data_IF_151831946290
#
_entry.id   IF_151831946290
#
_cell.length_a   1.000
_cell.length_b   1.000
_cell.length_c   1.000
_cell.angle_alpha   90.00
_cell.angle_beta   90.00
_cell.angle_gamma   90.00
#
_symmetry.space_group_name_H-M   'P 1'
#
loop_
_entity.id
_entity.type
_entity.pdbx_description
1 polymer ?
#
# COMPACT_ATOMS: atom_id res chain seq x y z
N UNK A 1 -12.45 -2.63 -22.01
CA UNK A 1 -11.95 -1.39 -22.11
C UNK A 1 -10.44 -1.18 -21.82
N UNK A 2 -10.12 -0.89 -22.88
CA UNK A 2 -8.33 -0.83 -22.97
C UNK A 2 -8.08 1.12 -22.45
N UNK A 3 -7.50 1.24 -21.52
CA UNK A 3 -6.89 2.76 -21.07
C UNK A 3 -5.48 2.34 -21.51
N UNK A 4 -4.83 3.15 -22.38
CA UNK A 4 -3.36 3.38 -22.17
C UNK A 4 -2.90 4.37 -21.26
N UNK A 5 -2.64 3.94 -19.83
CA UNK A 5 -1.59 4.37 -19.04
C UNK A 5 -0.05 4.79 -19.56
N UNK A 6 0.05 5.73 -19.68
CA UNK A 6 1.64 6.07 -20.13
C UNK A 6 2.69 6.38 -19.06
N UNK A 7 2.21 4.98 -17.71
CA UNK A 7 3.72 4.65 -16.85
C UNK A 7 3.88 5.97 -15.79
N UNK A 8 3.37 6.77 -16.13
CA UNK A 8 3.39 8.10 -15.25
C UNK A 8 3.21 7.82 -13.78
N UNK A 9 3.84 7.77 -12.67
CA UNK A 9 3.89 7.72 -11.34
C UNK A 9 3.24 9.14 -11.20
N UNK A 10 1.93 9.23 -11.21
CA UNK A 10 1.60 10.84 -10.64
C UNK A 10 -0.05 10.32 -10.59
N UNK A 11 -0.35 10.74 -9.17
CA UNK A 11 -1.81 10.75 -8.70
C UNK A 11 -2.49 11.61 -9.82
N UNK A 12 -2.46 12.85 -10.40
CA UNK A 12 -3.77 13.14 -11.07
C UNK A 12 -3.94 11.82 -12.46
N UNK A 13 -3.15 11.82 -13.14
CA UNK A 13 -2.80 10.99 -14.33
C UNK A 13 -3.68 9.94 -14.25
N UNK A 14 -3.21 9.10 -13.09
CA UNK A 14 -3.77 7.61 -12.54
C UNK A 14 -5.37 7.80 -11.86
N UNK A 15 -5.80 9.21 -11.42
CA UNK A 15 -7.10 9.16 -10.75
C UNK A 15 -8.02 9.84 -12.20
N UNK A 16 -7.28 10.11 -12.96
CA UNK A 16 -8.34 10.39 -14.51
C UNK A 16 -8.24 9.31 -15.15
N UNK A 17 -7.48 8.34 -15.18
CA UNK A 17 -7.30 7.70 -15.75
C UNK A 17 -8.26 6.20 -15.43
N UNK A 18 -8.25 6.52 -13.72
CA UNK A 18 -8.78 5.33 -12.98
C UNK A 18 -10.74 5.68 -12.56
N UNK A 19 -11.45 6.85 -13.10
CA UNK A 19 -12.28 7.58 -12.88
C UNK A 19 -13.43 6.50 -13.57
N UNK A 20 -13.60 5.74 -14.53
CA UNK A 20 -14.29 5.45 -15.21
C UNK A 20 -14.55 3.84 -14.39
N UNK A 21 -13.46 3.14 -13.79
CA UNK A 21 -12.49 2.04 -13.51
C UNK A 21 -13.55 1.75 -11.52
N UNK A 22 -13.42 3.20 -11.28
CA UNK A 22 -14.02 3.38 -10.00
C UNK A 22 -15.45 3.32 -9.57
N UNK A 23 -15.67 4.14 -10.90
CA UNK A 23 -17.21 4.31 -11.18
C UNK A 23 -18.11 2.49 -11.47
N UNK A 24 -17.40 1.90 -12.06
CA UNK A 24 -18.25 0.30 -12.40
C UNK A 24 -17.64 -0.45 -11.26
N UNK A 25 -16.64 -0.30 -10.57
CA UNK A 25 -16.55 -0.86 -9.18
C UNK A 25 -17.54 -0.63 -8.05
N UNK A 26 -18.07 1.00 -7.90
CA UNK A 26 -18.91 1.29 -6.87
C UNK A 26 -20.05 0.55 -7.38
N UNK A 27 -20.41 0.59 -9.12
CA UNK A 27 -22.19 0.23 -8.88
C UNK A 27 -21.74 -1.40 -8.88
N UNK A 28 -20.76 -2.59 -9.01
CA UNK A 28 -20.57 -3.60 -8.78
C UNK A 28 -20.74 -3.39 -7.41
N UNK A 29 -20.13 -2.79 -6.38
CA UNK A 29 -20.41 -3.23 -5.13
C UNK A 29 -21.78 -2.80 -4.49
N UNK A 30 -23.18 -2.46 -4.83
CA UNK A 30 -24.36 -2.62 -4.87
C UNK A 30 -24.81 -4.03 -5.39
N UNK A 31 -24.03 -4.96 -5.80
CA UNK A 31 -24.26 -6.47 -6.44
C UNK A 31 -24.68 -6.35 -7.50
N UNK A 32 -24.90 -7.13 -8.05
CA UNK A 32 -25.37 -7.71 -9.56
C UNK A 32 -25.93 -8.84 -9.38
N UNK A 33 -27.33 -8.54 -10.49
CA UNK A 33 -28.29 -9.79 -10.45
C UNK A 33 -28.30 -10.59 -12.01
N UNK A 34 -28.43 -11.86 -11.78
CA UNK A 34 -27.80 -12.98 -12.85
C UNK A 34 -28.71 -13.79 -12.64
N UNK A 35 -29.70 -14.37 -13.38
CA UNK A 35 -30.76 -15.17 -13.49
C UNK A 35 -31.32 -15.07 -11.74
N UNK A 36 -31.61 -14.06 -11.77
CA UNK A 36 -32.39 -13.99 -10.78
C UNK A 36 -32.37 -13.70 -9.07
N UNK A 37 -30.64 -14.23 -9.39
CA UNK A 37 -30.00 -14.36 -8.15
C UNK A 37 -29.13 -13.08 -7.70
N UNK A 38 -29.15 -12.23 -6.95
CA UNK A 38 -28.29 -11.54 -6.02
C UNK A 38 -27.07 -11.49 -5.72
N UNK A 39 -25.51 -11.34 -6.68
CA UNK A 39 -24.51 -11.55 -6.25
C UNK A 39 -23.96 -10.29 -5.63
N UNK A 40 -23.37 -10.46 -3.97
CA UNK A 40 -22.81 -9.16 -3.41
C UNK A 40 -21.31 -9.64 -3.66
N UNK A 41 -20.13 -8.56 -3.68
CA UNK A 41 -18.92 -8.67 -4.25
C UNK A 41 -18.28 -7.73 -2.99
N UNK A 42 -17.43 -8.62 -2.30
CA UNK A 42 -16.34 -7.83 -1.35
C UNK A 42 -14.96 -8.18 -2.33
N UNK A 43 -14.15 -6.70 -2.03
CA UNK A 43 -12.82 -6.29 -3.23
C UNK A 43 -11.72 -5.94 -2.01
N UNK A 44 -10.89 -7.29 -2.10
CA UNK A 44 -9.73 -7.25 -1.96
C UNK A 44 -8.60 -6.65 -2.76
N UNK A 45 -7.73 -5.52 -2.59
CA UNK A 45 -6.37 -5.10 -3.28
C UNK A 45 -5.52 -5.40 -2.52
N UNK A 46 -3.97 -5.69 -3.43
CA UNK A 46 -3.08 -6.16 -3.35
C UNK A 46 -1.96 -5.58 -4.80
N UNK A 47 -1.13 -4.43 -4.33
CA UNK A 47 -0.55 -3.76 -4.82
C UNK A 47 1.32 -4.02 -4.09
N UNK A 48 1.90 -3.76 -5.21
CA UNK A 48 3.32 -3.11 -4.95
C UNK A 48 2.90 -1.98 -4.14
N UNK A 49 4.20 -1.61 -3.68
CA UNK A 49 4.43 -0.35 -2.35
C UNK A 49 4.08 0.76 -2.76
N UNK A 50 4.94 0.95 -4.02
CA UNK A 50 4.87 2.29 -5.06
C UNK A 50 3.42 2.76 -5.41
N UNK A 51 3.01 1.43 -5.84
CA UNK A 51 1.26 2.11 -6.49
C UNK A 51 -0.10 2.03 -5.38
N UNK A 52 0.64 1.38 -4.27
CA UNK A 52 -0.06 1.24 -3.07
C UNK A 52 -0.11 2.80 -3.16
N UNK A 53 1.22 3.27 -2.55
CA UNK A 53 1.21 4.63 -1.64
C UNK A 53 -0.22 5.36 -2.74
N UNK A 54 0.62 5.76 -4.01
CA UNK A 54 -0.14 6.63 -5.12
C UNK A 54 -1.96 5.86 -4.76
N UNK A 55 -2.15 5.26 -4.83
CA UNK A 55 -3.72 4.92 -4.71
C UNK A 55 -4.14 5.30 -3.84
N UNK A 56 -3.50 5.14 -1.84
CA UNK A 56 -4.04 5.96 -0.69
C UNK A 56 -3.48 6.98 -0.63
N UNK A 57 -3.08 8.00 -1.42
CA UNK A 57 -2.77 9.29 -1.82
C UNK A 57 -1.55 9.85 -0.99
N UNK A 58 -0.52 8.96 -0.70
CA UNK A 58 0.69 9.11 0.17
C UNK A 58 1.44 10.63 -0.67
N UNK A 59 2.41 11.16 -0.15
CA UNK A 59 2.72 12.47 -0.21
C UNK A 59 4.61 11.65 -0.66
N UNK A 60 5.06 10.66 0.19
CA UNK A 60 6.19 9.94 -0.45
C UNK A 60 6.67 8.64 0.33
N UNK A 61 7.51 7.86 -0.88
CA UNK A 61 7.86 6.81 0.00
C UNK A 61 8.89 6.68 1.43
N UNK A 62 9.55 8.38 1.40
CA UNK A 62 10.30 8.35 2.44
C UNK A 62 10.05 8.87 3.70
N UNK A 63 8.64 9.20 3.50
CA UNK A 63 7.66 9.78 4.41
C UNK A 63 7.89 9.38 6.22
N UNK A 64 7.95 9.75 7.40
CA UNK A 64 8.13 9.31 8.64
C UNK A 64 7.01 8.79 8.38
N UNK A 65 5.87 8.86 8.16
CA UNK A 65 4.67 8.02 8.33
C UNK A 65 4.11 7.52 7.06
N UNK A 66 4.83 6.31 7.01
CA UNK A 66 4.87 5.21 5.92
C UNK A 66 3.74 4.78 6.00
N UNK A 67 3.34 4.12 6.85
CA UNK A 67 2.32 2.64 7.06
C UNK A 67 0.70 3.09 6.57
N UNK A 68 0.41 2.29 5.48
CA UNK A 68 -1.09 2.51 5.03
C UNK A 68 -2.17 2.32 6.36
N UNK A 69 -1.34 0.96 7.27
CA UNK A 69 -2.64 0.58 7.85
C UNK A 69 -2.77 0.79 9.42
N UNK A 70 -2.05 1.65 9.57
CA UNK A 70 -1.16 2.08 11.01
C UNK A 70 -0.70 3.64 10.96
N UNK A 71 -0.80 4.11 12.44
CA UNK A 71 -0.24 5.73 12.59
C UNK A 71 1.21 5.41 13.31
N UNK A 72 1.43 4.31 13.15
CA UNK A 72 3.03 4.25 13.80
C UNK A 72 4.61 4.87 12.70
N UNK A 73 5.23 5.85 13.15
CA UNK A 73 6.23 6.39 12.18
C UNK A 73 7.76 5.15 12.68
N UNK A 74 8.57 5.62 11.61
CA UNK A 74 9.66 4.76 11.36
C UNK A 74 10.36 4.97 12.35
N UNK A 75 10.46 6.23 13.42
CA UNK A 75 10.79 6.57 14.76
C UNK A 75 10.62 5.33 15.61
N UNK A 76 9.77 4.36 15.10
CA UNK A 76 9.06 3.80 16.28
C UNK A 76 9.25 2.32 15.66
N UNK A 77 9.94 2.08 14.46
CA UNK A 77 10.21 0.96 14.04
C UNK A 77 11.13 -0.36 14.94
N UNK A 78 10.50 -1.39 14.55
CA UNK A 78 11.08 -2.39 15.69
C UNK A 78 11.26 -2.07 17.63
N UNK A 79 9.79 -1.45 17.53
CA UNK A 79 9.56 -1.30 18.96
C UNK A 79 8.50 -2.55 19.03
N UNK A 80 8.99 -3.51 19.59
CA UNK A 80 8.11 -4.92 20.35
C UNK A 80 7.42 -4.58 21.57
N UNK A 81 7.35 -2.98 22.03
CA UNK A 81 6.43 -3.18 22.85
C UNK A 81 5.05 -2.39 21.93
N UNK A 82 4.87 -2.04 20.70
CA UNK A 82 3.93 -1.59 20.26
C UNK A 82 3.09 -3.19 19.66
N UNK A 83 2.10 -2.24 19.65
CA UNK A 83 0.86 -3.43 18.97
C UNK A 83 0.85 -2.62 17.57
N UNK A 84 1.17 -3.75 16.39
CA UNK A 84 0.97 -3.25 14.99
C UNK A 84 -0.58 -3.66 14.55
N UNK A 85 -1.40 -3.28 15.17
CA UNK A 85 -2.65 -3.39 14.18
C UNK A 85 -3.44 -2.18 13.08
N UNK A 86 -4.68 -2.46 12.28
CA UNK A 86 -5.51 -2.23 11.49
C UNK A 86 -6.05 -1.16 12.50
N UNK A 87 -5.35 0.41 12.03
CA UNK A 87 -6.05 1.52 13.07
C UNK A 87 -6.49 2.57 12.01
N UNK A 88 -6.63 2.60 11.13
CA UNK A 88 -6.54 3.72 9.82
C UNK A 88 -7.84 3.45 9.59
N UNK A 89 -8.86 4.17 9.32
CA UNK A 89 -9.90 4.05 8.59
C UNK A 89 -10.08 5.05 7.27
N UNK A 90 -10.58 4.37 6.31
CA UNK A 90 -10.30 4.83 4.83
C UNK A 90 -11.81 6.07 4.89
N UNK A 91 -13.00 6.31 5.94
CA UNK A 91 -13.77 6.92 5.85
C UNK A 91 -13.27 8.49 6.56
N UNK A 92 -12.81 8.56 6.97
CA UNK A 92 -11.56 9.39 7.58
C UNK A 92 -10.60 10.14 6.71
N UNK A 93 -9.73 9.49 5.61
CA UNK A 93 -9.59 10.15 4.55
C UNK A 93 -10.29 10.72 3.43
N UNK A 94 -11.56 10.20 3.23
CA UNK A 94 -12.41 11.10 2.07
C UNK A 94 -12.70 12.08 2.95
N UNK A 95 -13.28 11.95 4.22
CA UNK A 95 -13.73 13.36 4.68
C UNK A 95 -12.74 14.73 4.67
N UNK A 96 -11.56 14.09 5.42
CA UNK A 96 -10.61 14.80 5.62
C UNK A 96 -8.83 14.55 5.13
N UNK A 97 -8.65 14.69 3.81
CA UNK A 97 -7.34 13.61 3.13
C UNK A 97 -6.10 13.81 3.92
N UNK A 98 -6.03 14.97 4.88
CA UNK A 98 -4.85 14.78 5.75
C UNK A 98 -5.09 14.53 7.49
N UNK A 99 -6.18 13.89 7.32
CA UNK A 99 -6.53 13.70 9.11
C UNK A 99 -5.29 12.47 9.42
N UNK A 100 -5.03 11.55 8.58
CA UNK A 100 -3.70 11.12 9.12
C UNK A 100 -2.72 11.37 8.65
N UNK A 101 -1.47 11.60 9.36
CA UNK A 101 -0.18 11.71 8.72
C UNK A 101 0.22 10.90 7.53
N UNK A 102 0.44 11.41 6.59
CA UNK A 102 1.38 11.30 5.47
C UNK A 102 0.57 10.82 4.29
N UNK A 103 -0.42 10.95 4.61
CA UNK A 103 -1.83 11.26 3.99
C UNK A 103 -1.71 12.53 3.26
N UNK A 104 -1.72 12.93 2.12
CA UNK A 104 -1.83 14.49 0.86
C UNK A 104 -3.05 14.32 0.03
N UNK A 105 -3.61 13.22 -0.41
CA UNK A 105 -4.29 13.17 -1.16
C UNK A 105 -5.55 12.52 -0.84
N UNK A 106 -6.58 12.40 -1.49
CA UNK A 106 -7.77 11.66 -1.38
C UNK A 106 -7.40 10.09 -2.10
N UNK A 107 -7.93 8.72 -0.93
CA UNK A 107 -7.70 7.71 -1.74
C UNK A 107 -8.57 7.56 -3.49
N UNK A 108 -7.88 6.76 -4.36
CA UNK A 108 -8.32 6.43 -5.23
C UNK A 108 -9.93 5.71 -4.94
N UNK A 109 -9.67 4.72 -4.17
CA UNK A 109 -10.34 3.63 -4.05
C UNK A 109 -10.85 3.60 -2.97
N UNK A 110 -11.83 4.57 -2.45
CA UNK A 110 -12.11 4.69 -1.42
C UNK A 110 -13.84 3.79 -0.44
N UNK A 111 -14.12 3.05 -1.57
CA UNK A 111 -15.12 2.06 -1.30
C UNK A 111 -14.24 0.70 -0.41
N UNK A 112 -13.04 1.08 -0.67
CA UNK A 112 -12.14 -0.57 -0.06
C UNK A 112 -11.84 -0.24 1.33
N UNK A 113 -12.32 -0.45 2.75
CA UNK A 113 -11.54 -0.60 3.69
C UNK A 113 -10.33 -0.87 4.04
N UNK A 114 -9.64 -0.20 4.56
CA UNK A 114 -8.18 -0.39 5.09
C UNK A 114 -7.60 -2.13 5.59
N UNK A 115 -8.27 -2.74 6.11
CA UNK A 115 -8.43 -4.25 6.57
C UNK A 115 -8.34 -5.00 4.77
N UNK A 116 -8.98 -4.83 3.93
CA UNK A 116 -9.53 -5.44 2.67
C UNK A 116 -7.86 -4.94 1.58
N UNK A 117 -6.51 -3.99 2.04
CA UNK A 117 -5.61 -3.85 1.40
C UNK A 117 -4.51 -4.86 1.43
N UNK A 118 -3.80 -5.58 1.04
CA UNK A 118 -3.67 -7.13 1.75
C UNK A 118 -2.39 -6.55 0.94
N UNK A 119 -1.13 -6.80 1.93
CA UNK A 119 0.20 -6.26 1.40
C UNK A 119 0.70 -7.12 0.03
N UNK A 120 1.39 -7.19 -0.81
CA UNK A 120 2.77 -8.19 -1.77
C UNK A 120 3.20 -8.70 -1.15
N UNK A 121 2.86 -10.14 -1.12
CA UNK A 121 3.94 -11.01 -0.23
C UNK A 121 5.33 -11.28 -1.19
N UNK A 122 5.45 -10.86 -2.33
CA UNK A 122 6.28 -11.18 -3.53
C UNK A 122 7.58 -10.06 -2.94
N UNK A 123 6.95 -8.67 -3.08
CA UNK A 123 8.04 -7.87 -2.79
C UNK A 123 8.50 -7.82 -1.36
N UNK A 124 7.51 -7.94 -0.18
CA UNK A 124 7.87 -8.09 1.06
C UNK A 124 8.86 -8.85 0.84
N UNK A 125 8.92 -10.02 0.59
CA UNK A 125 10.03 -10.73 0.50
C UNK A 125 11.15 -10.77 0.23
N UNK A 126 10.95 -10.28 -0.87
CA UNK A 126 12.10 -9.61 -1.44
C UNK A 126 12.68 -8.45 -0.73
N UNK A 127 11.95 -7.71 -0.17
CA UNK A 127 12.66 -6.57 0.61
C UNK A 127 13.57 -7.20 1.95
N UNK A 128 12.59 -8.28 2.43
CA UNK A 128 13.58 -8.85 3.98
C UNK A 128 14.43 -9.33 3.25
N UNK A 129 14.82 -10.56 2.22
CA UNK A 129 15.91 -11.17 1.77
C UNK A 129 16.66 -10.29 1.72
N UNK A 130 16.76 -8.98 0.70
CA UNK A 130 17.56 -7.41 0.28
C UNK A 130 18.14 -7.45 1.82
N UNK A 131 17.25 -7.02 2.86
CA UNK A 131 17.25 -6.48 4.30
C UNK A 131 18.37 -7.65 4.51
N UNK A 132 18.19 -8.76 5.08
CA UNK A 132 19.29 -9.78 5.44
C UNK A 132 20.11 -9.87 4.80
N UNK A 133 20.39 -10.06 3.51
CA UNK A 133 21.84 -10.35 2.58
C UNK A 133 22.50 -8.94 3.01
N UNK A 134 21.70 -7.79 3.62
CA UNK A 134 22.72 -6.99 3.79
C UNK A 134 23.11 -6.73 5.48
N UNK A 135 22.85 -7.49 6.00
CA UNK A 135 23.44 -7.62 8.01
C UNK A 135 24.14 -8.75 7.61
N UNK A 136 23.97 -9.70 6.66
CA UNK A 136 24.87 -10.60 6.58
C UNK A 136 26.31 -10.15 6.00
N UNK A 137 26.45 -9.48 4.68
CA UNK A 137 27.31 -8.82 4.38
C UNK A 137 28.29 -8.01 5.19
N UNK A 138 27.19 -7.38 5.96
CA UNK A 138 28.00 -6.28 7.27
C UNK A 138 28.75 -6.83 8.13
N UNK A 139 28.21 -8.11 8.39
CA UNK A 139 28.46 -9.06 9.52
C UNK A 139 29.97 -10.19 8.94
N UNK A 140 30.03 -9.93 8.16
CA UNK A 140 31.20 -10.37 7.28
C UNK A 140 32.22 -9.91 7.17
N UNK A 141 31.81 -8.43 6.57
CA UNK A 141 32.91 -6.94 6.60
C UNK A 141 33.69 -6.96 7.60
N UNK A 142 32.49 -6.87 8.78
CA UNK A 142 33.40 -6.64 10.29
C UNK A 142 34.49 -7.51 10.96
N UNK A 143 33.92 -9.04 10.44
CA UNK A 143 35.15 -10.18 11.24
C UNK A 143 36.35 -9.88 10.33
N UNK A 144 36.41 -9.22 8.95
CA UNK A 144 37.21 -9.22 7.67
C UNK A 144 37.51 -10.90 7.45
N UNK A 145 36.63 -11.62 7.45
CA UNK A 145 36.37 -13.00 6.68
C UNK A 145 36.43 -12.86 4.96
N UNK A 146 36.36 -11.88 4.35
CA UNK A 146 36.18 -11.52 3.13
C UNK A 146 38.00 -11.54 2.87
N UNK A 147 39.24 -11.41 3.84
CA UNK A 147 40.34 -11.47 3.21
C UNK A 147 41.16 -12.61 3.88
N UNK A 148 40.22 -13.97 4.05
CA UNK A 148 40.73 -15.47 4.45
C UNK A 148 40.88 -16.14 3.08
N UNK A 149 41.54 -15.30 2.35
CA UNK A 149 41.98 -16.38 0.69
C UNK A 149 43.42 -16.99 1.59
N UNK A 150 43.36 -18.12 1.40
CA UNK A 150 44.91 -18.86 1.49
C UNK A 150 45.27 -19.20 0.37
#
# INVERSE_FOLDING_TARGET
MTILYPGCEDYNFLSNAMTRFCHDLRNLKEGLVIDNVKWNFQFYFSFDWKFLAICLGFNSTHSKNFCPWCTIDKSQQGDLSKEWKISKEIDKLVEQNNYYKGHIRKPLFDIIPFNHWVPDELHIILRITNHLWSLMIAELTEYSLFNDTA
#
